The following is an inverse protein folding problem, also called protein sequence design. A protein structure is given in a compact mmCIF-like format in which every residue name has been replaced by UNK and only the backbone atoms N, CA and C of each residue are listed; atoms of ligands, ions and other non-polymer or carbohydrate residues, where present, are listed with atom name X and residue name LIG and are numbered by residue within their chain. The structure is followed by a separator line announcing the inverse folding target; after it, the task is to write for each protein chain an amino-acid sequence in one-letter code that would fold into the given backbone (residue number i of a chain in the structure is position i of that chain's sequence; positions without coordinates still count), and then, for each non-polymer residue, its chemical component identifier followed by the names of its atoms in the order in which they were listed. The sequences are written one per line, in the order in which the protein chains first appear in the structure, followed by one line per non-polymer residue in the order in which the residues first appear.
data_IF_504152042299
#
_entry.id   IF_504152042299
#
_cell.length_a   1.000
_cell.length_b   1.000
_cell.length_c   1.000
_cell.angle_alpha   90.00
_cell.angle_beta   90.00
_cell.angle_gamma   90.00
#
_symmetry.space_group_name_H-M   'P 1'
#
loop_
_entity.id
_entity.type
_entity.pdbx_description
1 polymer ?
#
# COMPACT_ATOMS: atom_id res chain seq x y z
N UNK A 1 -21.88 -15.70 -23.86
CA UNK A 1 -20.63 -15.73 -23.81
C UNK A 1 -19.95 -15.72 -22.64
N UNK A 2 -18.46 -17.21 -23.13
CA UNK A 2 -17.92 -17.19 -21.84
C UNK A 2 -17.05 -16.00 -21.22
N UNK A 3 -17.03 -16.11 -20.25
CA UNK A 3 -16.34 -15.05 -19.21
C UNK A 3 -14.72 -15.02 -19.46
N UNK A 4 -14.27 -13.75 -18.98
CA UNK A 4 -12.81 -13.33 -19.75
C UNK A 4 -11.56 -14.69 -19.03
N UNK A 5 -11.79 -14.69 -17.57
CA UNK A 5 -10.73 -15.87 -17.03
C UNK A 5 -10.73 -16.66 -17.69
N UNK A 6 -11.71 -18.02 -18.37
CA UNK A 6 -12.04 -19.00 -18.95
C UNK A 6 -11.08 -18.78 -20.42
N UNK A 7 -11.04 -17.78 -21.16
CA UNK A 7 -10.54 -17.79 -22.58
C UNK A 7 -9.35 -17.61 -22.39
N UNK A 8 -8.90 -16.94 -21.40
CA UNK A 8 -7.04 -17.34 -21.26
C UNK A 8 -6.36 -18.46 -20.97
N UNK A 9 -7.45 -19.11 -20.25
CA UNK A 9 -6.59 -20.25 -19.75
C UNK A 9 -6.94 -20.99 -20.50
N UNK A 10 -8.14 -21.06 -21.63
CA UNK A 10 -8.20 -22.30 -22.62
C UNK A 10 -7.06 -21.82 -24.04
N UNK A 11 -6.90 -20.54 -23.77
CA UNK A 11 -5.27 -20.28 -25.59
C UNK A 11 -4.61 -20.59 -24.94
N UNK A 12 -3.87 -20.21 -23.91
CA UNK A 12 -2.45 -21.03 -23.25
C UNK A 12 -2.34 -22.89 -22.58
N UNK A 13 -3.58 -23.48 -22.73
CA UNK A 13 -3.17 -25.07 -22.09
C UNK A 13 -2.11 -25.19 -22.79
N UNK A 14 -2.12 -25.34 -24.61
CA UNK A 14 -1.35 -26.14 -25.42
C UNK A 14 0.26 -25.75 -25.59
N UNK A 15 0.82 -24.38 -24.51
CA UNK A 15 2.41 -23.64 -24.74
C UNK A 15 2.81 -24.09 -23.72
N UNK A 16 4.10 -24.09 -24.18
CA UNK A 16 5.13 -24.45 -23.14
C UNK A 16 5.14 -23.47 -21.96
N UNK A 17 5.76 -24.23 -20.96
CA UNK A 17 5.38 -23.71 -19.45
C UNK A 17 6.36 -22.34 -19.69
N UNK A 18 7.42 -22.30 -19.93
CA UNK A 18 8.69 -21.23 -20.32
C UNK A 18 7.71 -20.20 -20.85
N UNK A 19 7.38 -20.15 -22.14
CA UNK A 19 6.86 -19.35 -23.21
C UNK A 19 5.46 -18.92 -22.39
N UNK A 20 4.74 -19.52 -21.30
CA UNK A 20 3.93 -18.70 -20.60
C UNK A 20 4.10 -17.75 -19.40
N UNK A 21 5.42 -17.78 -18.93
CA UNK A 21 5.58 -17.43 -17.73
C UNK A 21 6.37 -15.93 -18.65
N UNK A 22 6.62 -15.80 -19.97
CA UNK A 22 7.02 -14.36 -20.46
C UNK A 22 5.86 -13.66 -20.67
N UNK A 23 4.82 -14.52 -21.00
CA UNK A 23 3.50 -13.79 -21.76
C UNK A 23 2.45 -13.12 -20.05
N UNK A 24 2.20 -13.97 -19.67
CA UNK A 24 0.92 -13.80 -18.30
C UNK A 24 1.66 -13.28 -16.79
N UNK A 25 3.47 -13.50 -17.03
CA UNK A 25 3.53 -13.79 -15.74
C UNK A 25 4.34 -14.99 -14.96
N UNK A 26 4.15 -14.80 -13.41
CA UNK A 26 4.52 -15.99 -13.11
C UNK A 26 2.98 -16.57 -12.34
N UNK A 27 1.84 -17.42 -12.22
CA UNK A 27 0.87 -17.77 -11.64
C UNK A 27 1.35 -18.23 -10.37
N UNK A 28 -0.17 -17.54 -9.91
CA UNK A 28 -0.01 -18.02 -8.27
C UNK A 28 -0.28 -19.23 -8.12
N UNK A 29 0.67 -19.52 -6.99
CA UNK A 29 1.37 -20.92 -6.24
C UNK A 29 2.26 -21.23 -6.65
N UNK A 30 2.92 -21.08 -7.98
CA UNK A 30 4.42 -21.18 -8.18
C UNK A 30 5.47 -20.95 -7.39
N UNK A 31 5.94 -21.62 -6.65
CA UNK A 31 7.30 -21.41 -6.02
C UNK A 31 8.47 -21.03 -7.05
N UNK A 32 9.16 -19.71 -6.53
CA UNK A 32 9.87 -18.81 -7.33
C UNK A 32 10.96 -18.52 -6.27
N UNK A 33 12.26 -18.55 -6.76
CA UNK A 33 13.57 -17.89 -6.11
C UNK A 33 13.49 -16.35 -6.75
N UNK A 34 13.69 -15.41 -5.70
CA UNK A 34 13.62 -13.93 -6.11
C UNK A 34 15.43 -13.54 -5.29
N UNK A 35 15.52 -13.03 -6.47
CA UNK A 35 17.00 -12.18 -5.98
C UNK A 35 16.91 -11.05 -6.11
N UNK A 36 17.36 -10.35 -4.91
CA UNK A 36 17.25 -9.01 -4.73
C UNK A 36 18.75 -8.34 -4.12
N UNK A 37 19.14 -7.04 -4.97
CA UNK A 37 20.32 -6.59 -5.17
C UNK A 37 20.28 -4.92 -4.21
N UNK A 38 21.02 -4.60 -3.41
CA UNK A 38 21.00 -3.37 -2.46
C UNK A 38 20.13 -3.83 -1.23
N UNK A 39 20.49 -5.18 -0.57
CA UNK A 39 19.70 -5.04 0.65
C UNK A 39 20.70 -4.67 1.97
N UNK A 40 20.26 -3.75 2.50
CA UNK A 40 20.94 -3.59 3.34
C UNK A 40 21.71 -4.30 4.23
N UNK A 41 22.60 -4.24 4.81
CA UNK A 41 23.46 -5.50 5.95
C UNK A 41 22.76 -5.46 6.85
N UNK A 42 22.75 -4.68 7.47
CA UNK A 42 21.55 -4.77 8.72
C UNK A 42 20.65 -5.43 8.81
N UNK A 43 19.88 -5.69 7.82
CA UNK A 43 18.66 -6.50 7.86
C UNK A 43 18.92 -7.84 7.83
N UNK A 44 20.01 -8.26 7.05
CA UNK A 44 20.17 -9.71 6.98
C UNK A 44 21.11 -10.19 8.68
N UNK A 45 21.71 -9.10 9.32
CA UNK A 45 22.75 -9.10 10.22
C UNK A 45 20.94 -9.44 11.77
N UNK A 46 20.08 -9.12 11.52
CA UNK A 46 18.73 -8.81 12.51
C UNK A 46 17.56 -9.37 11.90
N UNK A 47 17.77 -10.78 10.98
CA UNK A 47 16.81 -11.71 10.48
C UNK A 47 16.75 -12.32 11.69
N UNK A 48 15.52 -12.03 12.03
CA UNK A 48 15.00 -13.42 13.11
C UNK A 48 13.87 -14.36 12.56
N UNK A 49 14.23 -15.32 12.48
CA UNK A 49 12.74 -16.19 11.43
C UNK A 49 10.97 -16.06 12.45
N UNK A 50 11.07 -15.51 13.75
CA UNK A 50 9.53 -15.35 14.18
C UNK A 50 8.82 -14.33 13.38
N UNK A 51 9.55 -13.38 12.47
CA UNK A 51 9.26 -12.17 11.84
C UNK A 51 9.08 -12.32 10.43
N UNK A 52 7.70 -12.41 9.65
CA UNK A 52 7.69 -13.09 9.09
C UNK A 52 7.62 -12.05 7.73
N UNK A 53 9.19 -12.18 6.56
CA UNK A 53 9.47 -11.39 5.60
C UNK A 53 8.02 -11.51 4.46
N UNK A 54 7.40 -10.52 3.88
CA UNK A 54 6.27 -10.48 2.61
C UNK A 54 6.34 -9.65 1.87
N UNK A 55 6.92 -9.98 0.64
CA UNK A 55 7.19 -9.46 -0.68
C UNK A 55 5.73 -9.09 -1.69
N UNK A 56 5.64 -7.68 -1.46
CA UNK A 56 4.13 -7.28 -2.46
C UNK A 56 4.54 -6.44 -3.69
N UNK A 57 3.97 -7.07 -4.82
CA UNK A 57 4.02 -5.73 -5.98
C UNK A 57 3.32 -4.34 -5.77
N UNK A 58 4.28 -3.47 -5.97
CA UNK A 58 3.78 -1.82 -5.71
C UNK A 58 2.80 -1.36 -7.27
N UNK A 59 1.94 -0.77 -7.25
CA UNK A 59 0.93 0.24 -7.97
C UNK A 59 2.08 1.13 -8.67
N UNK A 60 2.05 1.29 -10.61
CA UNK A 60 2.76 2.64 -11.10
C UNK A 60 2.59 3.44 -10.20
N UNK A 61 1.35 4.09 -9.65
CA UNK A 61 0.49 4.91 -8.75
C UNK A 61 1.53 5.09 -7.27
N UNK A 62 1.90 3.87 -6.50
CA UNK A 62 2.04 3.89 -4.98
C UNK A 62 3.77 3.94 -5.11
N UNK A 63 4.32 3.96 -6.18
CA UNK A 63 5.74 4.23 -6.45
C UNK A 63 5.95 5.89 -6.33
N UNK A 64 4.93 6.71 -6.62
CA UNK A 64 5.18 8.42 -6.77
C UNK A 64 5.06 8.68 -5.18
N UNK A 65 5.98 9.77 -4.81
CA UNK A 65 6.46 10.92 -3.50
C UNK A 65 5.60 12.03 -3.91
N UNK A 66 4.53 12.30 -3.11
CA UNK A 66 3.76 13.36 -2.77
C UNK A 66 2.67 13.36 -1.73
N UNK A 67 1.89 14.82 -2.28
CA UNK A 67 0.70 14.73 -0.84
C UNK A 67 -0.38 14.06 -1.12
N UNK A 68 -0.95 13.50 -0.67
CA UNK A 68 -2.10 12.58 -0.15
C UNK A 68 -3.46 13.27 0.14
N UNK A 69 -4.14 14.35 -0.63
CA UNK A 69 -5.47 14.56 -0.14
C UNK A 69 -6.10 13.65 0.12
N UNK A 70 -6.56 12.80 1.88
CA UNK A 70 -7.55 11.67 2.59
C UNK A 70 -8.16 12.49 3.12
N UNK A 71 -9.96 12.05 3.71
CA UNK A 71 -10.87 12.18 4.70
C UNK A 71 -10.40 10.93 5.59
N UNK A 72 -9.74 11.77 6.44
CA UNK A 72 -9.49 11.00 7.73
C UNK A 72 -10.53 10.94 9.42
N UNK A 73 -10.90 9.72 9.61
CA UNK A 73 -12.19 10.13 10.48
C UNK A 73 -10.96 9.60 11.97
N UNK A 74 -10.97 10.07 13.39
CA UNK A 74 -10.56 9.49 13.93
C UNK A 74 -11.25 7.84 14.63
N UNK A 75 -10.42 7.09 15.05
CA UNK A 75 -10.77 5.91 15.21
C UNK A 75 -11.93 5.99 16.63
N UNK A 76 -12.59 5.71 16.82
CA UNK A 76 -13.24 5.85 17.92
C UNK A 76 -12.89 4.83 19.58
N UNK A 77 -12.76 3.97 19.40
CA UNK A 77 -11.86 4.14 20.40
C UNK A 77 -10.48 4.63 20.75
N UNK A 78 -9.65 5.40 19.95
CA UNK A 78 -8.92 6.09 20.34
C UNK A 78 -8.75 7.41 21.21
N UNK A 79 -8.57 7.64 22.18
CA UNK A 79 -8.87 8.24 23.44
C UNK A 79 -7.76 9.92 23.43
N UNK A 80 -6.82 9.91 22.44
CA UNK A 80 -6.08 10.78 21.65
C UNK A 80 -6.48 11.81 21.15
N UNK A 81 -6.17 13.16 21.27
CA UNK A 81 -6.99 13.87 20.20
C UNK A 81 -5.29 14.01 19.12
N UNK A 82 -5.82 14.13 17.59
CA UNK A 82 -4.97 14.02 16.90
C UNK A 82 -4.86 15.70 16.58
N UNK A 83 -3.58 16.35 16.59
CA UNK A 83 -2.80 17.49 16.61
C UNK A 83 -1.78 17.45 15.22
N UNK A 84 -2.33 18.66 14.25
CA UNK A 84 -1.21 18.36 13.25
C UNK A 84 0.03 18.43 13.37
N UNK A 85 0.99 18.70 14.39
CA UNK A 85 2.59 18.28 14.67
C UNK A 85 2.34 16.84 15.22
N UNK A 86 1.84 16.20 15.53
CA UNK A 86 2.09 14.53 15.88
C UNK A 86 2.31 13.56 15.31
N UNK A 87 3.75 13.16 15.25
CA UNK A 87 3.60 12.19 13.76
C UNK A 87 2.70 11.03 14.29
N UNK A 88 2.06 10.43 13.00
CA UNK A 88 1.20 9.34 13.09
C UNK A 88 2.00 8.40 11.64
N UNK A 89 1.83 7.27 12.49
CA UNK A 89 1.92 6.22 11.12
C UNK A 89 0.93 5.86 10.69
N UNK A 90 1.10 5.75 9.33
CA UNK A 90 -0.01 4.86 8.43
C UNK A 90 0.57 3.74 7.98
N UNK A 91 -0.53 3.09 7.77
CA UNK A 91 -0.47 1.60 6.72
C UNK A 91 -1.28 2.08 5.95
N UNK A 92 -0.33 2.19 4.56
CA UNK A 92 -1.41 2.06 3.67
C UNK A 92 -0.81 1.45 2.13
N UNK A 93 -1.89 0.91 1.33
CA UNK A 93 -1.23 -0.92 0.86
C UNK A 93 0.13 -1.76 1.62
N UNK A 94 1.01 -2.10 1.10
CA UNK A 94 2.00 -2.51 1.71
C UNK A 94 3.12 -1.55 2.59
N UNK A 95 2.73 -0.06 2.79
CA UNK A 95 4.00 0.47 3.51
C UNK A 95 3.43 0.89 4.39
N UNK A 96 4.30 0.84 5.72
CA UNK A 96 4.10 1.45 6.84
C UNK A 96 5.08 2.87 6.43
N UNK A 97 4.55 4.00 7.53
CA UNK A 97 5.37 5.00 7.51
C UNK A 97 4.85 6.55 8.35
N UNK A 98 5.77 6.77 8.76
CA UNK A 98 5.32 8.13 9.58
C UNK A 98 5.22 9.12 9.35
N UNK A 99 4.40 10.13 9.39
CA UNK A 99 4.11 11.13 8.48
C UNK A 99 3.44 12.33 9.60
N UNK A 100 3.42 13.33 9.54
CA UNK A 100 3.04 14.53 10.11
C UNK A 100 1.84 15.21 9.08
N UNK A 101 0.80 15.15 9.78
CA UNK A 101 -0.69 15.67 8.89
C UNK A 101 -1.12 16.86 9.13
N UNK A 102 -1.43 17.68 7.85
CA UNK A 102 -2.21 19.05 7.65
C UNK A 102 -3.18 18.53 7.40
N UNK A 103 -4.91 18.82 8.80
CA UNK A 103 -5.90 18.65 9.21
C UNK A 103 -6.29 20.35 7.94
N UNK A 104 -7.70 19.56 7.06
CA UNK A 104 -8.09 21.51 6.77
C UNK A 104 -9.63 20.57 6.65
N UNK A 105 -10.54 21.84 6.47
CA UNK A 105 -12.10 21.23 6.43
C UNK A 105 -12.54 22.50 5.28
N UNK A 106 -13.13 21.78 4.30
CA UNK A 106 -13.85 22.49 3.57
C UNK A 106 -14.89 22.89 4.13
N UNK A 107 -15.11 24.45 3.87
CA UNK A 107 -16.03 25.03 3.65
C UNK A 107 -17.30 25.22 2.92
N UNK A 108 -18.39 25.35 3.31
CA UNK A 108 -19.65 25.22 1.72
C UNK A 108 -19.51 26.41 0.91
N UNK A 109 -18.02 27.70 0.43
CA UNK A 109 -18.06 28.69 -0.02
C UNK A 109 -16.67 27.86 -0.68
N UNK A 110 -16.08 26.35 -0.74
CA UNK A 110 -15.32 25.82 -1.49
C UNK A 110 -13.61 26.12 -0.99
N UNK A 111 -13.64 27.50 0.02
CA UNK A 111 -12.20 27.35 1.16
C UNK A 111 -12.12 26.34 1.92
N UNK A 112 -10.91 26.13 1.96
CA UNK A 112 -9.95 24.96 2.98
C UNK A 112 -9.52 25.58 4.12
N UNK A 113 -10.04 25.90 4.82
CA UNK A 113 -9.42 26.08 6.40
C UNK A 113 -8.90 25.28 7.39
N UNK A 114 -7.41 25.58 7.29
CA UNK A 114 -6.56 24.60 8.21
C UNK A 114 -7.24 24.58 9.89
N UNK A 115 -6.99 23.39 10.20
CA UNK A 115 -7.83 22.90 11.67
C UNK A 115 -6.26 22.31 12.86
N UNK A 116 -6.33 23.48 13.96
CA UNK A 116 -5.77 23.32 15.10
C UNK A 116 -5.33 21.92 15.51
N UNK A 117 -6.77 21.56 15.67
CA UNK A 117 -6.55 19.75 16.18
C UNK A 117 -8.14 19.14 15.31
N UNK A 118 -7.83 17.31 15.24
CA UNK A 118 -8.91 17.05 14.64
C UNK A 118 -10.02 16.78 15.99
N UNK A 119 -10.88 17.10 15.88
CA UNK A 119 -12.21 17.15 16.71
C UNK A 119 -13.30 15.70 16.22
N UNK A 120 -13.87 15.29 16.46
CA UNK A 120 -15.04 14.28 16.66
C UNK A 120 -15.93 14.95 15.91
N UNK A 121 -16.30 14.30 14.66
CA UNK A 121 -17.77 15.08 13.79
C UNK A 121 -17.21 16.28 12.93
N UNK A 122 -16.05 16.97 12.78
CA UNK A 122 -15.43 18.07 11.84
C UNK A 122 -14.63 17.47 10.46
N UNK A 123 -14.29 16.27 10.48
CA UNK A 123 -13.44 15.40 8.92
C UNK A 123 -14.60 14.23 9.07
#
# INVERSE_FOLDING_TARGET
PPQPPKLNRAEFEDQDDQARVQYEGFPSGMYVPIETENVLCESVHIFDPHYPIILGGLGNSEGNVGYVQMHLKKHHWSKKILKPQDPIIFSVGWRRFQTILLYYIEDHNGRQRLLKAAFWGKI
#
